data_IF_129827740058
#
_entry.id   IF_129827740058
#
_cell.length_a   1.000
_cell.length_b   1.000
_cell.length_c   1.000
_cell.angle_alpha   90.00
_cell.angle_beta   90.00
_cell.angle_gamma   90.00
#
_symmetry.space_group_name_H-M   'P 1'
#
loop_
_entity.id
_entity.type
_entity.pdbx_description
1 polymer ?
#
# COMPACT_ATOMS: atom_id res chain seq x y z
N UNK A 1 -1.11 -4.48 7.23
CA UNK A 1 -2.16 -3.83 6.46
C UNK A 1 -2.98 -4.89 5.59
N UNK A 2 -4.19 -5.05 6.56
CA UNK A 2 -4.89 -5.90 6.48
C UNK A 2 -6.29 -5.10 5.45
N UNK A 3 -6.37 -4.35 5.61
CA UNK A 3 -7.62 -3.23 5.18
C UNK A 3 -7.24 -3.20 3.44
N UNK A 4 -6.00 -3.10 3.09
CA UNK A 4 -6.29 -3.15 1.21
C UNK A 4 -6.25 -4.54 1.00
N UNK A 5 -5.66 -5.96 1.34
CA UNK A 5 -5.63 -6.56 1.18
C UNK A 5 -7.34 -7.14 1.18
N UNK A 6 -7.66 -7.04 2.31
CA UNK A 6 -9.53 -6.96 2.44
C UNK A 6 -10.48 -6.43 0.94
N UNK A 7 -9.63 -5.06 0.78
CA UNK A 7 -10.30 -4.55 -0.31
C UNK A 7 -10.45 -5.12 -1.21
N UNK A 8 -9.30 -5.26 -1.77
CA UNK A 8 -8.96 -5.69 -3.22
C UNK A 8 -9.61 -7.60 -3.23
N UNK A 9 -9.14 -7.93 -2.23
CA UNK A 9 -10.18 -9.49 -1.95
C UNK A 9 -11.90 -9.51 -2.66
N UNK A 10 -12.54 -7.83 -1.79
CA UNK A 10 -13.51 -7.84 -1.62
C UNK A 10 -14.25 -7.31 -3.42
N UNK A 11 -13.62 -6.46 -3.84
CA UNK A 11 -13.42 -5.65 -5.35
C UNK A 11 -13.52 -7.18 -6.27
N UNK A 12 -12.36 -8.04 -6.46
CA UNK A 12 -11.85 -8.76 -7.29
C UNK A 12 -12.58 -10.04 -6.91
N UNK A 13 -13.67 -10.64 -5.62
CA UNK A 13 -13.81 -11.58 -5.56
C UNK A 13 -13.18 -13.15 -5.38
N UNK A 14 -11.63 -12.58 -5.28
CA UNK A 14 -10.56 -13.62 -5.27
C UNK A 14 -9.93 -13.41 -4.17
N UNK A 15 -9.47 -14.24 -3.30
CA UNK A 15 -8.88 -14.34 -1.68
C UNK A 15 -7.29 -13.83 -1.45
N UNK A 16 -7.30 -12.60 -1.09
CA UNK A 16 -6.05 -12.22 -1.29
C UNK A 16 -5.20 -11.94 0.24
N UNK A 17 -4.74 -12.77 0.21
CA UNK A 17 -3.81 -12.13 1.70
C UNK A 17 -2.64 -11.09 1.72
N UNK A 18 -2.80 -10.73 2.79
CA UNK A 18 -1.67 -9.50 3.25
C UNK A 18 -0.38 -10.64 3.82
N UNK A 19 0.80 -10.43 3.28
CA UNK A 19 2.11 -11.42 3.67
C UNK A 19 3.34 -10.33 3.92
N UNK A 20 3.39 -10.24 5.67
CA UNK A 20 4.34 -9.28 6.10
C UNK A 20 5.48 -10.13 6.02
N UNK A 21 6.72 -9.49 5.62
CA UNK A 21 8.07 -10.14 5.08
C UNK A 21 9.19 -9.15 5.80
N UNK A 22 10.48 -9.23 6.17
CA UNK A 22 11.66 -8.77 6.67
C UNK A 22 11.92 -7.75 5.40
N UNK A 23 12.81 -6.94 5.39
CA UNK A 23 13.13 -5.78 4.24
C UNK A 23 13.67 -6.80 3.24
N UNK A 24 14.99 -7.11 3.81
CA UNK A 24 15.64 -8.48 2.78
C UNK A 24 14.72 -9.58 2.06
N UNK A 25 13.80 -10.12 2.50
CA UNK A 25 12.95 -10.94 1.93
C UNK A 25 12.19 -10.32 0.92
N UNK A 26 11.88 -9.03 1.06
CA UNK A 26 11.01 -7.87 0.61
C UNK A 26 11.35 -7.54 -0.92
N UNK A 27 12.62 -7.24 -0.58
CA UNK A 27 13.65 -6.80 -1.75
C UNK A 27 13.71 -8.00 -2.81
N UNK A 28 14.35 -9.30 -2.00
CA UNK A 28 14.38 -10.45 -3.20
C UNK A 28 12.88 -10.45 -3.44
N UNK A 29 11.79 -10.80 -2.85
CA UNK A 29 10.77 -11.20 -3.79
C UNK A 29 10.75 -9.99 -5.01
N UNK A 30 10.59 -8.85 -4.81
CA UNK A 30 10.49 -7.59 -5.98
C UNK A 30 11.20 -7.80 -6.75
N UNK A 31 12.53 -8.32 -6.80
CA UNK A 31 13.72 -8.46 -7.43
C UNK A 31 13.43 -9.48 -8.57
N UNK A 32 12.99 -10.13 -8.08
CA UNK A 32 12.06 -11.83 -8.71
C UNK A 32 11.17 -11.70 -9.51
N UNK A 33 10.71 -10.77 -8.76
CA UNK A 33 9.39 -9.86 -9.88
C UNK A 33 9.75 -8.68 -11.24
N UNK A 34 10.77 -8.56 -10.93
CA UNK A 34 11.58 -8.16 -12.07
C UNK A 34 11.86 -6.30 -11.90
N UNK A 35 11.87 -6.09 -10.92
CA UNK A 35 12.28 -4.82 -10.38
C UNK A 35 13.76 -4.70 -9.92
N UNK A 36 14.18 -3.68 -10.56
CA UNK A 36 15.42 -3.43 -10.57
C UNK A 36 16.09 -3.10 -8.68
N UNK A 37 17.15 -3.87 -8.69
CA UNK A 37 17.41 -3.56 -7.26
C UNK A 37 17.24 -2.57 -6.37
N UNK A 38 18.00 -1.09 -6.87
CA UNK A 38 17.15 0.29 -6.35
C UNK A 38 16.24 0.53 -6.20
N UNK A 39 15.19 0.15 -6.89
CA UNK A 39 14.04 0.34 -6.65
C UNK A 39 13.32 -0.38 -5.90
N UNK A 40 13.69 -1.99 -6.20
CA UNK A 40 13.36 -3.03 -4.69
C UNK A 40 13.68 -2.42 -3.14
N UNK A 41 14.99 -1.71 -3.09
CA UNK A 41 15.62 -1.36 -1.50
C UNK A 41 14.57 -0.38 -1.09
N UNK A 42 14.46 0.72 -2.32
CA UNK A 42 13.32 1.64 -1.88
C UNK A 42 11.83 2.01 -1.56
N UNK A 43 11.42 0.78 -2.25
CA UNK A 43 10.23 -0.03 -2.10
C UNK A 43 9.93 -0.59 -0.64
N UNK A 44 10.77 -1.60 -0.38
CA UNK A 44 11.05 -2.16 1.12
C UNK A 44 11.59 -1.62 2.25
N UNK A 45 11.73 0.03 2.26
CA UNK A 45 12.68 0.68 2.82
C UNK A 45 10.98 1.75 3.07
N UNK A 46 10.52 1.79 2.57
CA UNK A 46 9.17 2.56 2.56
C UNK A 46 8.13 1.55 3.47
N UNK A 47 7.91 0.58 2.75
CA UNK A 47 7.18 -0.37 3.32
C UNK A 47 7.43 -0.40 5.04
N UNK A 48 8.50 -0.36 5.52
CA UNK A 48 9.40 -0.77 6.79
C UNK A 48 8.67 0.96 7.55
N UNK A 49 9.10 1.97 6.74
CA UNK A 49 8.67 3.21 7.30
C UNK A 49 6.71 3.82 7.57
N UNK A 50 6.21 2.77 6.58
CA UNK A 50 4.58 2.29 7.15
C UNK A 50 4.27 1.64 8.15
N UNK A 51 4.97 0.79 8.23
CA UNK A 51 4.73 -0.39 9.55
C UNK A 51 5.23 0.51 10.90
N UNK A 52 6.23 1.88 10.70
CA UNK A 52 6.57 2.71 11.55
C UNK A 52 5.46 3.69 11.71
N UNK A 53 4.36 3.93 10.91
CA UNK A 53 3.10 4.96 10.52
C UNK A 53 3.99 6.31 10.32
N UNK A 54 4.66 6.21 9.45
CA UNK A 54 5.48 7.18 8.73
C UNK A 54 4.69 8.13 7.78
N UNK A 55 3.54 7.12 7.19
CA UNK A 55 2.70 7.46 6.38
C UNK A 55 1.42 8.03 6.68
N UNK A 56 1.01 7.65 8.30
CA UNK A 56 -0.33 8.09 8.70
C UNK A 56 -0.27 9.33 9.10
N UNK A 57 -1.45 10.22 8.84
CA UNK A 57 -1.63 11.59 9.14
C UNK A 57 -2.65 11.67 10.16
N UNK A 58 -2.64 12.07 10.79
CA UNK A 58 -4.22 12.65 11.55
C UNK A 58 -5.04 13.77 11.37
N UNK A 59 -5.68 13.66 11.16
CA UNK A 59 -7.04 14.93 11.34
C UNK A 59 -7.72 15.03 9.05
N UNK A 60 -7.88 16.29 8.62
CA UNK A 60 -8.51 16.62 7.58
C UNK A 60 -8.23 17.43 7.09
N UNK A 61 -6.88 17.99 7.02
CA UNK A 61 -6.37 19.04 6.08
C UNK A 61 -6.32 19.20 4.81
N UNK A 62 -5.99 17.83 4.12
CA UNK A 62 -6.56 17.52 2.92
C UNK A 62 -8.07 17.97 2.41
N UNK A 63 -8.90 17.49 3.01
CA UNK A 63 -10.14 17.62 2.40
C UNK A 63 -10.51 19.49 2.80
N UNK A 64 -9.92 19.80 4.04
CA UNK A 64 -10.55 21.44 4.34
C UNK A 64 -9.63 22.53 2.79
N UNK A 65 -8.34 21.83 2.44
CA UNK A 65 -8.24 22.65 1.80
C UNK A 65 -8.55 22.19 -0.18
N UNK A 66 -9.06 20.94 -0.49
CA UNK A 66 -10.05 20.55 -1.79
C UNK A 66 -11.59 21.00 -1.69
N UNK A 67 -11.70 21.44 -0.74
CA UNK A 67 -13.19 21.69 -0.31
C UNK A 67 -14.29 20.24 -0.52
N UNK A 68 -13.67 19.31 -0.63
CA UNK A 68 -14.46 17.61 -0.49
C UNK A 68 -13.55 16.67 0.04
N UNK A 69 -14.42 15.74 0.29
CA UNK A 69 -14.01 14.31 0.80
C UNK A 69 -12.91 13.90 -0.25
N UNK A 70 -11.30 13.38 0.17
CA UNK A 70 -10.22 12.69 -0.62
C UNK A 70 -10.92 10.98 -1.04
N UNK A 71 -10.77 11.25 -2.52
CA UNK A 71 -11.09 9.65 -3.15
C UNK A 71 -11.10 9.20 -1.96
N UNK A 72 -11.30 8.03 -1.53
CA UNK A 72 -11.55 6.61 -1.00
C UNK A 72 -10.32 5.07 -0.75
N UNK A 73 -9.68 4.50 -0.40
CA UNK A 73 -9.38 3.20 -1.15
C UNK A 73 -9.91 2.41 -1.67
N UNK A 74 -11.72 2.38 -1.47
CA UNK A 74 -12.46 1.48 -2.23
C UNK A 74 -11.92 2.11 -3.37
N UNK A 75 -12.53 3.33 -3.77
CA UNK A 75 -12.82 4.54 -5.06
C UNK A 75 -11.61 3.82 -5.99
N UNK A 76 -10.51 4.18 -5.20
CA UNK A 76 -9.15 3.94 -6.13
C UNK A 76 -8.71 2.59 -6.33
N UNK A 77 -8.92 1.54 -5.16
CA UNK A 77 -8.64 -0.03 -5.87
C UNK A 77 -9.84 -0.07 -7.01
N UNK A 78 -11.49 0.18 -6.68
CA UNK A 78 -12.46 0.08 -8.40
C UNK A 78 -11.53 0.55 -8.86
N UNK A 79 -10.92 1.91 -9.18
CA UNK A 79 -10.27 2.41 -10.63
C UNK A 79 -9.24 2.23 -10.96
N UNK A 80 -8.30 0.87 -10.60
CA UNK A 80 -7.16 0.98 -11.13
C UNK A 80 -7.11 -0.82 -11.50
N UNK A 81 -8.22 -1.69 -11.40
CA UNK A 81 -8.77 -3.21 -11.40
C UNK A 81 -9.19 -3.30 -13.28
#
# INVERSE_FOLDING_TARGET
MAGLADEVSRQSGKQITYTDLPVDKYVGVLVDGGTPQAGAEIVADGDRGVASGDLHVEGNDLERLIGRQPTTLAEASRDAM
#
